data_IF_918446611674
#
_entry.id   IF_918446611674
#
_cell.length_a   1.000
_cell.length_b   1.000
_cell.length_c   1.000
_cell.angle_alpha   90.00
_cell.angle_beta   90.00
_cell.angle_gamma   90.00
#
_symmetry.space_group_name_H-M   'P 1'
#
loop_
_entity.id
_entity.type
_entity.pdbx_description
1 polymer ?
#
# COMPACT_ATOMS: atom_id res chain seq x y z
N UNK A 1 -63.41 31.96 -0.28
CA UNK A 1 -63.56 32.36 1.39
C UNK A 1 -62.40 32.85 1.98
N UNK A 2 -61.83 34.55 1.84
CA UNK A 2 -61.69 35.43 2.83
C UNK A 2 -61.90 34.46 4.37
N UNK A 3 -60.40 35.33 5.19
CA UNK A 3 -60.17 36.28 5.31
C UNK A 3 -59.07 36.92 5.61
N UNK A 4 -58.18 37.87 5.51
CA UNK A 4 -57.70 38.83 5.94
C UNK A 4 -57.43 39.11 7.16
N UNK A 5 -56.50 39.48 8.22
CA UNK A 5 -56.45 40.16 8.79
C UNK A 5 -54.92 40.73 9.64
N UNK A 6 -54.36 41.87 9.07
CA UNK A 6 -54.24 43.27 9.60
C UNK A 6 -53.37 43.17 10.54
N UNK A 7 -52.60 44.22 11.14
CA UNK A 7 -51.77 45.14 12.11
C UNK A 7 -50.66 44.80 12.19
N UNK A 8 -49.60 46.26 11.57
CA UNK A 8 -49.48 47.29 12.29
C UNK A 8 -48.43 46.95 13.48
N UNK A 9 -46.83 47.90 13.44
CA UNK A 9 -46.81 49.31 13.00
C UNK A 9 -45.13 49.40 13.44
N UNK A 10 -44.72 50.32 12.85
CA UNK A 10 -43.52 50.73 13.19
C UNK A 10 -42.78 51.36 14.31
N UNK A 11 -41.35 51.07 14.45
CA UNK A 11 -40.71 51.33 15.58
C UNK A 11 -39.11 52.07 15.49
N UNK A 12 -38.70 52.57 14.88
CA UNK A 12 -37.47 52.91 14.87
C UNK A 12 -37.15 53.85 16.42
N UNK A 13 -35.91 52.93 16.93
CA UNK A 13 -35.44 54.02 18.10
C UNK A 13 -33.55 53.84 18.00
N UNK A 14 -32.63 54.67 17.77
CA UNK A 14 -31.51 54.75 17.62
C UNK A 14 -31.35 54.62 18.89
N UNK A 15 -29.97 54.30 19.51
CA UNK A 15 -29.14 54.26 20.82
C UNK A 15 -28.02 53.11 20.95
N UNK A 16 -27.13 53.13 20.99
CA UNK A 16 -25.94 54.50 21.70
C UNK A 16 -24.90 53.41 21.99
N UNK A 17 -23.87 53.70 21.63
CA UNK A 17 -22.28 53.68 22.02
C UNK A 17 -22.11 53.20 23.10
N UNK A 18 -21.86 51.95 23.56
CA UNK A 18 -20.68 51.84 24.62
C UNK A 18 -19.59 50.69 24.38
N UNK A 19 -18.61 51.32 24.85
CA UNK A 19 -17.44 50.01 24.81
C UNK A 19 -17.14 49.71 25.66
N UNK A 20 -17.05 48.00 25.85
CA UNK A 20 -16.64 47.21 26.81
C UNK A 20 -15.79 45.76 26.19
N UNK A 21 -14.76 46.59 26.55
CA UNK A 21 -13.31 45.16 25.92
C UNK A 21 -13.98 44.18 27.30
N UNK A 22 -14.06 42.70 26.97
CA UNK A 22 -13.56 41.82 27.60
C UNK A 22 -12.96 40.85 27.66
N UNK A 23 -11.24 40.72 28.26
CA UNK A 23 -10.61 38.96 28.75
C UNK A 23 -10.46 38.20 27.68
N UNK A 24 -9.14 38.05 27.67
CA UNK A 24 -8.51 36.89 27.05
C UNK A 24 -9.15 35.94 27.99
N UNK A 25 -9.51 34.90 27.22
CA UNK A 25 -9.92 33.18 27.30
C UNK A 25 -8.91 32.70 26.43
N UNK A 26 -7.97 31.52 27.30
CA UNK A 26 -7.59 30.68 26.08
C UNK A 26 -8.04 30.11 25.23
N UNK A 27 -7.20 29.79 24.23
CA UNK A 27 -7.96 28.92 23.36
C UNK A 27 -7.15 27.72 23.31
N UNK A 28 -8.13 26.55 23.81
CA UNK A 28 -7.34 24.91 24.05
C UNK A 28 -7.28 24.84 22.19
N UNK A 29 -5.71 24.37 22.25
CA UNK A 29 -5.26 24.04 21.07
C UNK A 29 -6.16 23.11 20.65
N UNK A 30 -7.27 22.86 19.24
CA UNK A 30 -7.32 22.11 18.83
C UNK A 30 -5.81 20.89 17.98
N UNK A 31 -6.00 19.65 17.86
CA UNK A 31 -4.67 19.08 17.06
C UNK A 31 -4.54 19.66 15.63
N UNK A 32 -3.24 19.97 15.50
CA UNK A 32 -3.18 20.71 13.93
C UNK A 32 -3.18 19.57 13.27
N UNK A 33 -4.17 20.14 12.19
CA UNK A 33 -3.77 18.85 11.06
C UNK A 33 -3.16 19.68 10.21
N UNK A 34 -1.49 19.24 10.21
CA UNK A 34 -0.85 19.49 9.24
C UNK A 34 -1.02 19.37 7.66
N UNK A 35 -2.11 20.19 7.30
CA UNK A 35 -1.64 20.55 6.07
C UNK A 35 -0.43 21.47 5.69
N UNK A 36 0.67 20.75 5.22
CA UNK A 36 1.64 21.86 4.48
C UNK A 36 1.77 22.16 2.87
N UNK A 37 1.97 23.23 3.01
CA UNK A 37 2.20 24.08 1.44
C UNK A 37 2.93 23.42 0.59
N UNK A 38 2.30 23.25 -0.97
CA UNK A 38 3.62 22.58 -2.11
C UNK A 38 4.69 23.51 -2.43
N UNK A 39 4.62 24.33 -1.58
CA UNK A 39 6.01 25.63 -2.10
C UNK A 39 6.79 25.81 -1.46
N UNK A 40 8.38 25.35 -1.80
CA UNK A 40 9.80 25.28 -1.25
C UNK A 40 10.06 26.65 -1.49
N UNK A 41 10.65 27.59 -0.44
CA UNK A 41 11.62 28.67 -0.54
C UNK A 41 13.01 28.03 0.05
N UNK A 42 12.93 27.54 0.40
CA UNK A 42 15.03 27.32 0.57
C UNK A 42 15.31 25.94 0.90
N UNK A 43 16.86 25.61 1.09
CA UNK A 43 17.06 24.49 1.11
C UNK A 43 16.86 23.79 2.65
N UNK A 44 16.30 24.61 3.49
CA UNK A 44 16.16 23.96 4.81
C UNK A 44 14.28 23.06 5.33
N UNK A 45 13.69 23.78 3.97
CA UNK A 45 12.48 23.35 3.61
C UNK A 45 12.91 21.66 3.05
N UNK A 46 13.46 22.13 1.76
CA UNK A 46 13.61 20.52 1.28
C UNK A 46 14.22 19.38 2.01
N UNK A 47 15.19 19.93 3.05
CA UNK A 47 15.72 18.34 4.30
C UNK A 47 14.70 18.28 5.13
N UNK A 48 13.49 19.23 5.40
CA UNK A 48 12.25 18.49 6.46
C UNK A 48 11.00 17.59 4.88
N UNK A 49 11.16 18.75 4.58
CA UNK A 49 10.56 17.69 3.39
C UNK A 49 11.00 16.06 2.97
N UNK A 50 12.00 15.84 2.80
CA UNK A 50 12.91 14.88 2.50
C UNK A 50 12.62 14.19 3.61
N UNK A 51 13.25 14.18 5.04
CA UNK A 51 13.13 13.76 6.18
C UNK A 51 11.25 13.16 6.66
N UNK A 52 10.92 13.77 6.24
CA UNK A 52 9.52 14.03 6.95
C UNK A 52 8.88 12.33 5.69
N UNK A 53 9.11 12.72 4.32
CA UNK A 53 8.82 12.17 3.49
C UNK A 53 9.32 10.24 3.73
N UNK A 54 10.79 10.42 4.38
CA UNK A 54 10.82 8.64 4.46
C UNK A 54 10.61 8.33 5.84
N UNK A 55 10.07 9.41 6.73
CA UNK A 55 9.70 8.78 8.41
C UNK A 55 8.31 7.93 7.21
N UNK A 56 7.30 8.97 6.76
CA UNK A 56 5.97 7.96 5.96
C UNK A 56 6.51 7.14 5.07
N UNK A 57 7.25 6.94 4.30
CA UNK A 57 7.64 5.71 3.22
C UNK A 57 7.88 4.37 4.68
N UNK A 58 8.75 4.87 5.43
CA UNK A 58 8.95 3.80 6.70
C UNK A 58 7.87 3.50 7.45
N UNK A 59 7.15 4.67 7.87
CA UNK A 59 5.81 3.88 8.52
C UNK A 59 4.81 2.99 8.13
N UNK A 60 4.73 3.43 6.29
CA UNK A 60 3.91 2.88 4.95
C UNK A 60 4.67 0.97 5.06
N UNK A 61 5.47 1.02 5.15
CA UNK A 61 6.69 0.05 4.80
C UNK A 61 6.30 -1.34 6.01
N UNK A 62 6.50 -0.48 7.17
CA UNK A 62 6.08 -1.29 8.55
C UNK A 62 4.84 -1.93 8.58
N UNK A 63 3.40 -0.82 8.55
CA UNK A 63 2.58 -1.41 8.64
C UNK A 63 2.18 -2.45 7.56
N UNK A 64 2.70 -2.16 6.09
CA UNK A 64 2.71 -3.37 5.23
C UNK A 64 3.23 -4.43 5.62
N UNK A 65 4.53 -5.00 6.38
CA UNK A 65 4.79 -6.15 6.55
C UNK A 65 4.11 -6.32 7.78
N UNK A 66 3.07 -6.16 8.60
CA UNK A 66 2.86 -6.51 9.63
C UNK A 66 2.19 -8.52 9.59
N UNK A 67 2.13 -9.31 10.20
CA UNK A 67 2.01 -10.26 9.96
C UNK A 67 0.58 -10.24 9.49
N UNK A 68 -0.16 -9.24 10.50
CA UNK A 68 -1.82 -9.47 10.60
C UNK A 68 -2.59 -8.50 9.35
N UNK A 69 -2.06 -7.79 8.48
CA UNK A 69 -1.85 -7.38 7.23
C UNK A 69 -1.96 -8.64 6.09
N UNK A 70 -0.92 -9.37 6.16
CA UNK A 70 -0.13 -10.25 5.53
C UNK A 70 -1.49 -11.41 5.79
N UNK A 71 -1.79 -11.96 7.02
CA UNK A 71 -2.68 -12.56 7.45
C UNK A 71 -4.61 -12.59 6.63
N UNK A 72 -4.76 -11.22 6.43
CA UNK A 72 -5.54 -10.68 5.82
C UNK A 72 -5.68 -10.68 4.49
N UNK A 73 -4.75 -10.55 3.33
CA UNK A 73 -4.28 -10.14 2.64
C UNK A 73 -4.65 -11.92 1.97
N UNK A 74 -4.06 -13.01 2.33
CA UNK A 74 -3.97 -13.62 2.55
C UNK A 74 -5.48 -14.98 2.09
N UNK A 75 -6.33 -14.45 3.12
CA UNK A 75 -7.71 -14.32 3.50
C UNK A 75 -8.82 -13.94 2.71
N UNK A 76 -8.48 -12.78 2.18
CA UNK A 76 -9.46 -12.29 1.22
C UNK A 76 -9.27 -12.73 0.04
N UNK A 77 -10.65 -12.93 -0.31
CA UNK A 77 -10.78 -12.88 -2.13
C UNK A 77 -10.68 -11.87 -2.93
N UNK A 78 -9.45 -11.15 -2.78
CA UNK A 78 -9.37 -9.94 -4.29
C UNK A 78 -10.05 -10.35 -5.27
N UNK A 79 -11.10 -9.20 -5.77
CA UNK A 79 -11.49 -9.31 -6.86
C UNK A 79 -10.49 -9.36 -7.92
N UNK A 80 -10.88 -9.56 -9.43
CA UNK A 80 -9.93 -9.99 -10.69
C UNK A 80 -9.03 -8.81 -10.95
N UNK A 81 -9.40 -7.32 -10.56
CA UNK A 81 -8.82 -6.02 -11.11
C UNK A 81 -8.05 -5.59 -10.10
N UNK A 82 -8.07 -6.12 -8.60
CA UNK A 82 -6.68 -5.65 -7.93
C UNK A 82 -5.85 -6.65 -7.50
N UNK A 83 -4.47 -6.53 -7.76
CA UNK A 83 -3.75 -7.21 -7.24
C UNK A 83 -3.13 -7.42 -6.12
N UNK A 84 -3.60 -6.16 -5.26
CA UNK A 84 -3.30 -7.23 -4.04
C UNK A 84 -3.90 -8.72 -3.68
N UNK A 85 -2.92 -9.04 -2.54
CA UNK A 85 -2.75 -10.26 -2.44
C UNK A 85 -2.72 -11.83 -3.34
N UNK A 86 -2.65 -10.96 -4.42
CA UNK A 86 -2.08 -12.24 -6.26
C UNK A 86 -0.82 -12.55 -5.91
N UNK A 87 -0.77 -14.13 -6.07
CA UNK A 87 1.14 -14.49 -6.10
C UNK A 87 1.56 -14.28 -7.23
N UNK A 88 2.46 -14.17 -7.52
CA UNK A 88 3.33 -14.02 -9.23
C UNK A 88 4.59 -14.96 -9.14
N UNK A 89 4.80 -15.33 -9.95
CA UNK A 89 5.45 -16.21 -10.36
C UNK A 89 6.41 -15.71 -11.42
N UNK A 90 7.90 -16.28 -11.01
CA UNK A 90 9.31 -15.86 -12.24
C UNK A 90 9.69 -17.41 -11.92
N UNK A 91 10.27 -17.62 -13.69
CA UNK A 91 11.31 -18.64 -13.76
C UNK A 91 12.71 -17.52 -13.20
N UNK A 92 13.67 -18.51 -12.38
CA UNK A 92 15.65 -17.99 -12.30
C UNK A 92 15.59 -18.74 -12.34
N UNK A 93 17.48 -18.34 -12.55
CA UNK A 93 18.82 -19.49 -12.81
C UNK A 93 18.94 -18.96 -14.52
N UNK A 94 19.97 -19.41 -14.97
CA UNK A 94 20.88 -19.43 -16.08
C UNK A 94 20.40 -20.76 -17.03
N UNK A 95 21.00 -21.85 -16.13
CA UNK A 95 21.29 -23.24 -16.75
C UNK A 95 20.58 -24.15 -15.95
N UNK A 96 19.50 -23.37 -15.04
CA UNK A 96 18.59 -24.16 -14.15
C UNK A 96 17.57 -23.64 -13.99
N UNK A 97 16.30 -24.44 -13.80
CA UNK A 97 15.53 -23.96 -13.64
C UNK A 97 15.05 -24.02 -12.21
N UNK A 98 15.22 -22.56 -11.86
CA UNK A 98 14.29 -22.33 -10.51
C UNK A 98 13.29 -21.58 -10.15
N UNK A 99 12.11 -21.59 -8.54
CA UNK A 99 11.01 -20.81 -9.75
C UNK A 99 11.20 -20.02 -7.96
N UNK A 100 10.77 -18.52 -8.52
CA UNK A 100 10.56 -17.49 -7.32
C UNK A 100 9.03 -17.28 -7.07
N UNK A 101 8.48 -17.24 -6.08
CA UNK A 101 7.21 -16.80 -6.16
C UNK A 101 7.33 -15.45 -5.34
N UNK A 102 6.00 -14.71 -5.76
CA UNK A 102 6.06 -13.35 -4.55
C UNK A 102 4.75 -12.91 -4.73
N UNK A 103 4.32 -12.38 -3.46
CA UNK A 103 3.05 -11.84 -3.24
C UNK A 103 2.97 -10.33 -3.55
N UNK A 104 1.73 -9.83 -3.84
CA UNK A 104 1.59 -8.46 -4.14
C UNK A 104 0.77 -8.36 -2.56
N UNK A 105 1.92 -7.11 -2.24
CA UNK A 105 0.93 -6.48 -0.59
C UNK A 105 0.33 -5.31 -0.86
N UNK A 106 0.72 -4.52 -2.06
CA UNK A 106 -0.13 -3.05 -2.67
C UNK A 106 0.60 -2.55 -3.92
N UNK A 107 -0.44 -2.99 -4.78
CA UNK A 107 -0.71 -1.97 -6.20
C UNK A 107 -0.43 -0.19 -6.29
N UNK A 108 0.14 0.10 -7.26
CA UNK A 108 0.58 1.92 -7.19
C UNK A 108 0.29 2.13 -8.68
N UNK A 109 0.20 3.01 -9.47
CA UNK A 109 -0.12 3.31 -11.06
C UNK A 109 0.26 2.65 -11.56
N UNK A 110 1.79 2.13 -11.89
CA UNK A 110 2.88 2.04 -12.74
C UNK A 110 3.64 1.00 -12.16
N UNK A 111 3.29 0.38 -10.48
CA UNK A 111 4.27 -0.70 -10.26
C UNK A 111 3.84 -1.22 -8.76
N UNK A 112 4.00 -2.56 -8.42
CA UNK A 112 3.70 -3.00 -7.59
C UNK A 112 4.80 -3.04 -6.04
N UNK A 113 4.13 -3.31 -4.86
CA UNK A 113 5.09 -3.92 -3.90
C UNK A 113 4.90 -4.95 -3.20
N UNK A 114 6.42 -5.72 -3.65
CA UNK A 114 6.21 -7.32 -3.29
C UNK A 114 7.01 -7.81 -1.92
N UNK A 115 6.08 -8.85 -1.81
CA UNK A 115 7.05 -9.75 -1.01
C UNK A 115 7.31 -11.46 -1.56
N UNK A 116 8.67 -11.22 -1.33
CA UNK A 116 9.39 -12.65 -1.78
C UNK A 116 8.57 -13.68 -0.95
N UNK A 117 8.20 -14.98 -1.61
CA UNK A 117 7.50 -16.34 -0.66
C UNK A 117 8.60 -17.35 -0.41
N UNK A 118 8.76 -17.67 0.18
CA UNK A 118 8.90 -19.38 0.37
C UNK A 118 8.63 -20.34 -0.35
N UNK A 119 9.60 -20.94 -1.07
CA UNK A 119 8.78 -22.45 -1.67
C UNK A 119 9.03 -23.55 -1.25
N UNK A 120 8.19 -24.64 -1.16
CA UNK A 120 8.09 -25.26 -0.83
C UNK A 120 8.04 -26.74 -1.92
N UNK A 121 8.94 -27.93 -2.26
CA UNK A 121 9.12 -28.80 -2.84
C UNK A 121 7.68 -29.97 -2.20
N UNK A 122 6.49 -30.01 -3.49
CA UNK A 122 5.63 -30.90 -3.35
C UNK A 122 5.79 -32.44 -3.79
N UNK A 123 6.46 -32.12 -5.07
CA UNK A 123 7.16 -33.56 -5.76
C UNK A 123 8.28 -33.57 -6.20
N UNK A 124 9.02 -34.24 -6.46
CA UNK A 124 10.50 -35.11 -6.67
C UNK A 124 11.32 -34.82 -5.74
N UNK A 125 12.65 -35.08 -6.26
CA UNK A 125 13.77 -34.93 -5.84
C UNK A 125 14.78 -33.92 -5.27
N UNK A 126 16.01 -33.73 -5.16
CA UNK A 126 16.75 -32.03 -4.73
C UNK A 126 17.29 -32.23 -5.77
N UNK A 127 16.89 -32.59 -7.33
CA UNK A 127 17.89 -32.06 -8.51
C UNK A 127 16.60 -31.80 -9.61
N UNK A 128 14.91 -32.39 -9.77
CA UNK A 128 14.40 -32.17 -9.97
C UNK A 128 12.25 -32.65 -9.57
N UNK A 129 11.66 -31.75 -9.68
CA UNK A 129 10.59 -31.85 -9.33
C UNK A 129 9.39 -30.78 -9.21
N UNK A 130 8.81 -30.02 -8.53
CA UNK A 130 7.50 -29.53 -8.41
C UNK A 130 7.50 -28.47 -7.49
N UNK A 131 7.53 -27.49 -7.02
CA UNK A 131 7.80 -26.68 -6.10
C UNK A 131 6.12 -25.52 -6.18
N UNK A 132 5.34 -25.23 -4.84
CA UNK A 132 4.37 -24.23 -4.89
C UNK A 132 4.96 -23.11 -3.36
N UNK A 133 4.32 -21.78 -3.62
CA UNK A 133 4.40 -20.87 -2.87
C UNK A 133 4.35 -21.40 -1.49
N UNK A 134 5.00 -21.09 -0.28
CA UNK A 134 4.63 -21.18 1.30
C UNK A 134 3.70 -20.35 1.80
N UNK A 135 2.34 -20.54 1.84
CA UNK A 135 1.14 -19.73 2.06
C UNK A 135 0.82 -19.75 3.41
N UNK A 136 1.68 -20.69 4.36
CA UNK A 136 1.06 -21.00 5.95
C UNK A 136 1.50 -19.53 6.89
N UNK A 137 0.35 -19.51 7.62
CA UNK A 137 0.26 -18.59 8.49
C UNK A 137 1.58 -18.64 9.39
N UNK A 138 2.21 -19.48 9.52
CA UNK A 138 3.08 -19.81 10.74
C UNK A 138 4.28 -19.65 10.37
N UNK A 139 5.00 -19.47 8.71
CA UNK A 139 5.75 -18.92 8.80
C UNK A 139 5.72 -17.60 8.21
N UNK A 140 4.65 -16.66 8.29
CA UNK A 140 4.35 -15.58 7.99
C UNK A 140 4.39 -14.77 9.48
N UNK A 141 4.41 -15.06 11.02
CA UNK A 141 4.76 -14.89 11.49
C UNK A 141 6.54 -14.33 11.90
N UNK A 142 7.12 -15.52 11.32
CA UNK A 142 8.52 -14.89 11.29
C UNK A 142 8.88 -13.73 10.04
N UNK A 143 8.22 -13.16 9.33
CA UNK A 143 8.33 -12.29 8.28
C UNK A 143 8.70 -11.09 8.82
N UNK A 144 8.61 -10.67 10.20
CA UNK A 144 9.39 -9.18 10.81
C UNK A 144 10.68 -9.61 10.71
N UNK A 145 11.62 -10.47 10.30
CA UNK A 145 12.78 -10.74 9.58
C UNK A 145 13.00 -10.40 8.08
N UNK A 146 12.20 -10.15 7.81
CA UNK A 146 12.25 -10.37 5.81
C UNK A 146 11.83 -8.68 4.78
N UNK A 147 12.48 -7.63 5.87
CA UNK A 147 12.07 -6.71 5.26
C UNK A 147 13.26 -6.74 3.76
N UNK A 148 14.22 -7.55 4.12
CA UNK A 148 14.84 -7.35 2.65
C UNK A 148 14.50 -8.28 1.33
N UNK A 149 13.09 -9.37 2.16
CA UNK A 149 12.54 -9.25 0.89
C UNK A 149 11.80 -8.90 0.13
N UNK A 150 11.30 -7.82 0.52
CA UNK A 150 10.62 -6.42 0.25
C UNK A 150 10.87 -6.02 -0.97
N UNK A 151 9.91 -6.40 -2.17
CA UNK A 151 11.08 -5.30 -3.23
C UNK A 151 9.81 -4.84 -4.11
N UNK A 152 10.43 -3.60 -4.87
CA UNK A 152 9.36 -3.18 -5.71
C UNK A 152 9.52 -3.50 -7.36
N UNK A 153 8.27 -4.10 -7.82
CA UNK A 153 8.38 -4.42 -9.26
C UNK A 153 7.51 -3.23 -9.86
N UNK A 154 7.65 -3.02 -11.28
CA UNK A 154 7.36 -2.48 -12.41
C UNK A 154 5.81 -3.24 -12.79
N UNK A 155 5.11 -2.46 -12.93
CA UNK A 155 4.09 -3.18 -14.10
C UNK A 155 4.28 -2.90 -15.32
N UNK A 156 3.75 -3.40 -16.22
CA UNK A 156 4.80 -4.00 -17.91
C UNK A 156 3.59 -4.69 -18.20
N UNK A 157 3.18 -4.78 -19.99
CA UNK A 157 2.34 -5.55 -20.14
C UNK A 157 3.09 -5.90 -21.55
N UNK A 158 2.73 -7.11 -21.97
CA UNK A 158 2.78 -7.47 -23.35
C UNK A 158 2.07 -7.34 -24.00
N UNK A 159 2.56 -7.65 -25.82
CA UNK A 159 1.69 -6.90 -26.85
C UNK A 159 0.54 -7.38 -26.99
N UNK A 160 0.44 -9.16 -26.32
CA UNK A 160 -1.22 -9.36 -26.49
C UNK A 160 -1.62 -9.13 -25.13
N UNK A 161 -1.20 -8.09 -24.33
CA UNK A 161 -2.07 -7.51 -23.51
C UNK A 161 -1.57 -7.61 -22.21
N UNK A 162 -1.31 -9.09 -21.70
CA UNK A 162 -0.82 -9.53 -20.63
C UNK A 162 0.21 -9.06 -19.88
N UNK A 163 -0.38 -8.90 -18.16
CA UNK A 163 0.15 -7.97 -17.81
C UNK A 163 1.14 -8.88 -16.93
N UNK A 164 2.43 -8.20 -16.71
CA UNK A 164 3.61 -8.65 -16.01
C UNK A 164 4.50 -7.96 -14.95
N UNK A 165 5.04 -8.54 -13.71
CA UNK A 165 5.53 -7.27 -12.85
C UNK A 165 6.94 -7.85 -13.23
N UNK A 166 7.93 -6.49 -13.47
CA UNK A 166 9.41 -6.74 -13.38
C UNK A 166 10.14 -6.15 -12.06
N UNK A 167 10.78 -7.03 -11.73
CA UNK A 167 11.37 -6.60 -10.69
C UNK A 167 12.48 -7.65 -10.15
N UNK A 168 13.38 -7.38 -9.50
CA UNK A 168 14.69 -8.33 -8.67
C UNK A 168 15.32 -9.44 -10.21
N UNK A 169 15.48 -8.58 -11.33
CA UNK A 169 16.14 -8.66 -12.80
C UNK A 169 15.04 -9.93 -13.34
N UNK A 170 13.63 -10.42 -12.61
CA UNK A 170 13.16 -11.47 -13.06
C UNK A 170 11.71 -11.01 -14.01
N UNK A 171 10.97 -11.48 -14.34
CA UNK A 171 10.02 -11.62 -15.01
C UNK A 171 8.77 -11.91 -14.35
N UNK A 172 8.08 -11.59 -13.47
CA UNK A 172 6.54 -11.71 -12.84
C UNK A 172 5.48 -11.90 -13.40
N UNK A 173 4.92 -13.61 -13.80
CA UNK A 173 3.56 -14.03 -14.23
C UNK A 173 2.65 -13.45 -12.88
N UNK A 174 1.58 -13.98 -13.30
CA UNK A 174 0.46 -14.50 -12.43
C UNK A 174 0.15 -15.48 -12.43
N UNK A 175 0.31 -16.25 -10.75
CA UNK A 175 0.71 -17.57 -10.82
C UNK A 175 -0.76 -18.01 -11.15
N UNK A 176 -0.92 -19.12 -11.74
CA UNK A 176 -2.05 -19.95 -11.89
C UNK A 176 -2.60 -21.05 -10.64
N UNK A 177 -1.83 -20.62 -9.91
CA UNK A 177 -2.05 -21.77 -8.58
C UNK A 177 -1.69 -23.57 -8.74
N UNK A 178 -0.84 -23.32 -9.94
CA UNK A 178 -0.43 -24.58 -10.14
C UNK A 178 0.83 -24.90 -10.36
N UNK A 179 1.48 -25.78 -9.60
CA UNK A 179 2.98 -26.13 -9.23
C UNK A 179 3.53 -26.19 -10.17
N UNK A 180 4.99 -25.72 -10.43
CA UNK A 180 5.53 -25.54 -11.01
C UNK A 180 6.90 -25.87 -10.95
N UNK A 181 7.58 -26.87 -12.12
CA UNK A 181 8.56 -27.65 -12.17
C UNK A 181 9.71 -26.62 -11.93
N UNK A 182 10.76 -27.71 -11.43
CA UNK A 182 12.11 -26.97 -10.95
C UNK A 182 13.21 -27.99 -11.58
N UNK A 183 14.41 -27.99 -12.10
CA UNK A 183 15.68 -28.70 -12.63
C UNK A 183 16.89 -27.74 -12.46
N UNK A 184 18.07 -28.32 -11.74
CA UNK A 184 18.99 -27.99 -11.18
C UNK A 184 20.39 -28.96 -12.18
N UNK A 185 20.03 -29.31 -12.93
CA UNK A 185 20.76 -29.88 -13.86
C UNK A 185 20.37 -29.93 -15.03
N UNK A 186 21.05 -29.64 -16.31
CA UNK A 186 21.09 -29.80 -18.20
C UNK A 186 21.48 -30.92 -18.35
#
# INVERSE_FOLDING_TARGET
MLSNFNGCKAGTLINTLEKTSPKRRGRGKAPISQQYPARSQGSDDVSLWASYAAEKIIQEKSRLVKPDYLKSLFNTKTPSNILDGKIFHADTGYSTKLNSFAIVIRESRGSALLIELPNIKVKGDIYEGYEVPYTDFIYINHLDRYENYVFRAKKKYRDNGDMYLWGKKELYSLWDGTPKDYHFLD
#
